data_IF_809976701621
#
_entry.id   IF_809976701621
#
_cell.length_a   1.000
_cell.length_b   1.000
_cell.length_c   1.000
_cell.angle_alpha   90.00
_cell.angle_beta   90.00
_cell.angle_gamma   90.00
#
_symmetry.space_group_name_H-M   'P 1'
#
loop_
_entity.id
_entity.type
_entity.pdbx_description
1 polymer ?
#
# COMPACT_ATOMS: atom_id res chain seq x y z
N UNK A 1 -24.42 10.03 -13.19
CA UNK A 1 -23.60 9.98 -12.24
C UNK A 1 -23.80 8.44 -11.38
N UNK A 2 -22.24 8.01 -11.66
CA UNK A 2 -22.40 6.38 -11.09
C UNK A 2 -22.49 6.64 -9.38
N UNK A 3 -23.04 6.03 -8.65
CA UNK A 3 -23.29 6.04 -7.18
C UNK A 3 -21.54 6.04 -6.48
N UNK A 4 -20.96 6.51 -5.98
CA UNK A 4 -19.79 6.60 -5.35
C UNK A 4 -19.80 5.40 -4.87
N UNK A 5 -18.45 4.68 -4.99
CA UNK A 5 -18.07 3.33 -3.69
C UNK A 5 -17.96 3.95 -2.47
N UNK A 6 -18.30 3.38 -1.50
CA UNK A 6 -18.11 3.66 -0.19
C UNK A 6 -17.51 1.91 0.52
N UNK A 7 -17.07 2.06 1.96
CA UNK A 7 -17.32 0.49 2.22
C UNK A 7 -18.22 0.10 2.61
N UNK A 8 -19.75 0.75 2.91
CA UNK A 8 -21.07 0.19 2.76
C UNK A 8 -21.04 -0.53 1.22
N UNK A 9 -20.99 -0.26 0.36
CA UNK A 9 -21.43 -0.69 -0.61
C UNK A 9 -20.38 -1.39 -1.62
N UNK A 10 -19.69 -2.00 -1.37
CA UNK A 10 -18.46 -2.07 -2.52
C UNK A 10 -17.15 -3.23 -1.43
N UNK A 11 -17.43 -4.44 -1.04
CA UNK A 11 -16.63 -5.25 -0.56
C UNK A 11 -15.09 -5.10 -0.50
N UNK A 12 -14.57 -5.21 -1.24
CA UNK A 12 -13.56 -4.42 -1.75
C UNK A 12 -12.94 -3.18 -0.43
N UNK A 13 -13.59 -2.18 -1.06
CA UNK A 13 -13.57 -0.90 0.14
C UNK A 13 -13.98 -1.48 1.47
N UNK A 14 -14.81 -2.07 1.77
CA UNK A 14 -15.00 -2.83 3.47
C UNK A 14 -13.45 -3.24 3.86
N UNK A 15 -13.08 -4.25 3.01
CA UNK A 15 -12.09 -5.16 3.38
C UNK A 15 -10.69 -4.31 3.89
N UNK A 16 -10.68 -3.45 3.03
CA UNK A 16 -9.20 -2.42 2.32
C UNK A 16 -9.51 -0.95 3.98
N UNK A 17 -10.78 -1.05 4.54
CA UNK A 17 -11.00 -0.30 5.58
C UNK A 17 -10.67 -0.64 7.04
N UNK A 18 -10.92 -2.06 6.93
CA UNK A 18 -10.59 -3.36 7.83
C UNK A 18 -9.00 -3.43 7.94
N UNK A 19 -8.64 -3.69 7.08
CA UNK A 19 -6.89 -4.32 7.18
C UNK A 19 -5.66 -2.77 6.58
N UNK A 20 -6.12 -2.07 6.79
CA UNK A 20 -5.62 -0.29 6.31
C UNK A 20 -5.67 0.73 7.07
N UNK A 21 -4.44 1.37 7.22
CA UNK A 21 -4.41 2.62 8.24
C UNK A 21 -5.15 3.69 7.61
N UNK A 22 -6.09 4.33 8.05
CA UNK A 22 -7.04 5.44 7.38
C UNK A 22 -6.50 6.11 6.06
N UNK A 23 -5.22 6.36 6.32
CA UNK A 23 -4.20 6.93 5.09
C UNK A 23 -4.31 6.34 3.95
N UNK A 24 -3.62 5.25 4.19
CA UNK A 24 -3.99 4.14 2.76
C UNK A 24 -5.60 3.90 2.25
N UNK A 25 -6.44 4.00 3.13
CA UNK A 25 -7.91 3.63 2.99
C UNK A 25 -8.15 4.95 1.97
N UNK A 26 -7.48 5.75 2.08
CA UNK A 26 -8.03 7.49 1.53
C UNK A 26 -7.76 7.37 -0.07
N UNK A 27 -6.02 6.92 -0.28
CA UNK A 27 -5.73 6.74 -1.56
C UNK A 27 -6.15 5.31 -2.12
N UNK A 28 -6.71 3.94 -1.29
CA UNK A 28 -7.89 2.95 -1.88
C UNK A 28 -9.11 3.81 -2.56
N UNK A 29 -9.60 4.18 -1.16
CA UNK A 29 -11.27 4.74 -1.60
C UNK A 29 -11.20 5.74 -2.95
N UNK A 30 -10.17 6.68 -2.77
CA UNK A 30 -9.63 7.83 -4.27
C UNK A 30 -10.01 6.84 -5.30
N UNK A 31 -9.04 5.90 -5.84
CA UNK A 31 -8.77 5.12 -6.98
C UNK A 31 -10.38 4.38 -7.18
N UNK A 32 -10.67 3.56 -6.56
CA UNK A 32 -11.62 2.91 -7.15
C UNK A 32 -12.99 4.14 -6.97
N UNK A 33 -13.14 4.78 -6.79
CA UNK A 33 -13.83 5.90 -7.12
C UNK A 33 -13.37 6.63 -8.62
N UNK A 34 -12.31 6.63 -8.63
CA UNK A 34 -11.88 6.79 -10.33
C UNK A 34 -12.03 5.44 -11.07
N UNK A 35 -12.53 4.76 -11.12
CA UNK A 35 -13.11 3.31 -11.64
C UNK A 35 -11.16 2.50 -11.76
N UNK A 36 -10.21 2.87 -11.02
CA UNK A 36 -8.98 2.17 -10.75
C UNK A 36 -8.78 1.53 -9.80
N UNK A 37 -9.53 0.27 -9.44
CA UNK A 37 -9.38 -0.72 -8.84
C UNK A 37 -8.53 -1.32 -8.71
N UNK A 38 -8.22 -1.65 -9.75
CA UNK A 38 -7.16 -2.59 -10.21
C UNK A 38 -5.58 -1.54 -9.74
N UNK A 39 -5.38 -0.38 -9.88
CA UNK A 39 -4.56 0.29 -8.56
C UNK A 39 -4.67 0.17 -7.55
N UNK A 40 -5.87 0.68 -6.89
CA UNK A 40 -6.36 0.35 -5.41
C UNK A 40 -5.52 -1.19 -4.90
N UNK A 41 -5.77 -2.26 -5.73
CA UNK A 41 -5.05 -3.73 -5.15
C UNK A 41 -3.71 -3.68 -5.02
N UNK A 42 -3.04 -3.12 -6.11
CA UNK A 42 -1.82 -2.73 -6.09
C UNK A 42 -1.18 -1.82 -4.62
N UNK A 43 -2.22 -0.93 -4.43
CA UNK A 43 -1.68 -0.20 -3.46
C UNK A 43 -2.07 -1.34 -2.10
N UNK A 44 -2.85 -1.83 -2.17
CA UNK A 44 -3.03 -2.87 -1.10
C UNK A 44 -1.91 -3.87 -0.68
N UNK A 45 -1.31 -4.30 -1.80
CA UNK A 45 -0.31 -4.87 -2.29
C UNK A 45 1.20 -4.65 -1.36
N UNK A 46 1.38 -3.42 -1.96
CA UNK A 46 2.68 -2.55 -1.07
C UNK A 46 2.11 -2.39 0.10
N UNK A 47 1.12 -2.14 0.43
CA UNK A 47 1.27 -1.46 1.90
C UNK A 47 1.35 -2.95 2.93
N UNK A 48 0.55 -4.09 2.43
CA UNK A 48 1.35 -5.63 3.09
C UNK A 48 2.91 -5.77 2.94
N UNK A 49 3.55 -5.37 2.11
CA UNK A 49 4.83 -5.64 1.37
C UNK A 49 5.79 -4.60 2.75
N UNK A 50 5.00 -3.20 2.76
CA UNK A 50 5.81 -2.43 3.83
C UNK A 50 5.55 -3.08 5.34
N UNK A 51 4.28 -3.43 5.28
CA UNK A 51 3.94 -4.24 7.16
C UNK A 51 5.13 -4.72 7.03
N UNK A 52 4.76 -6.35 6.07
CA UNK A 52 6.06 -7.46 6.12
C UNK A 52 7.17 -7.05 6.56
N UNK A 53 7.80 -6.06 5.65
CA UNK A 53 8.96 -5.73 5.78
C UNK A 53 9.23 -5.22 7.39
N UNK A 54 8.48 -4.53 7.84
CA UNK A 54 8.82 -4.20 9.25
C UNK A 54 8.35 -5.14 10.45
N UNK A 55 7.71 -6.58 9.55
CA UNK A 55 7.51 -7.68 10.94
C UNK A 55 8.72 -8.26 10.87
N UNK A 56 9.98 -8.44 9.53
CA UNK A 56 11.17 -9.07 9.09
C UNK A 56 12.37 -8.63 10.04
N UNK A 57 12.23 -7.00 10.00
CA UNK A 57 13.02 -5.93 11.02
C UNK A 57 13.21 -6.14 12.47
N UNK A 58 11.99 -6.23 12.88
CA UNK A 58 11.78 -6.65 14.55
C UNK A 58 11.92 -8.40 14.45
N UNK A 59 12.29 -9.00 13.97
CA UNK A 59 12.24 -10.67 14.14
C UNK A 59 13.54 -10.54 13.43
N UNK A 60 14.26 -9.35 13.23
CA UNK A 60 15.76 -9.23 13.06
C UNK A 60 16.36 -10.12 11.51
N UNK A 61 15.41 -10.37 10.51
CA UNK A 61 15.36 -10.93 9.04
C UNK A 61 15.78 -9.97 8.42
N UNK A 62 17.00 -9.31 8.63
CA UNK A 62 17.41 -8.56 7.21
C UNK A 62 17.55 -8.71 5.88
N UNK A 63 17.79 -9.66 5.70
CA UNK A 63 17.92 -10.47 4.57
C UNK A 63 16.24 -10.34 3.78
N UNK A 64 15.30 -10.89 4.60
CA UNK A 64 14.29 -11.13 3.94
C UNK A 64 13.38 -9.76 4.19
N UNK A 65 13.87 -8.55 4.93
CA UNK A 65 13.28 -7.66 4.95
C UNK A 65 13.50 -6.66 3.76
N UNK A 66 14.79 -6.51 3.33
CA UNK A 66 15.59 -6.34 2.36
C UNK A 66 15.08 -6.91 0.79
N UNK A 67 14.38 -8.02 0.46
CA UNK A 67 14.06 -8.68 -0.54
C UNK A 67 12.32 -8.31 -0.52
N UNK A 68 12.11 -8.43 0.87
CA UNK A 68 10.53 -7.69 1.07
C UNK A 68 10.48 -5.98 0.45
N UNK A 69 11.74 -5.24 1.16
CA UNK A 69 11.05 -3.81 0.78
C UNK A 69 11.49 -3.81 -0.80
N UNK A 70 12.41 -4.51 -1.40
CA UNK A 70 12.82 -4.23 -3.00
C UNK A 70 11.85 -4.35 -3.75
N UNK A 71 10.79 -5.78 -3.09
CA UNK A 71 9.06 -5.82 -3.86
C UNK A 71 8.11 -4.55 -3.75
N UNK A 72 8.63 -4.01 -2.62
CA UNK A 72 7.60 -3.22 -2.26
C UNK A 72 7.61 -2.05 -3.10
N UNK A 73 9.13 -1.63 -3.03
CA UNK A 73 9.55 -0.21 -4.10
C UNK A 73 8.96 -0.83 -5.75
N UNK A 74 8.85 -2.01 -6.09
CA UNK A 74 8.77 -2.11 -8.25
C UNK A 74 7.17 -1.95 -7.82
N UNK A 75 6.65 -2.18 -6.73
CA UNK A 75 4.85 -1.81 -6.57
C UNK A 75 4.59 -0.29 -6.65
N UNK A 76 5.40 0.36 -5.69
CA UNK A 76 5.37 2.04 -5.10
C UNK A 76 5.65 2.57 -6.90
N UNK A 77 6.77 1.73 -7.50
CA UNK A 77 7.00 2.79 -8.60
C UNK A 77 6.35 2.59 -9.68
N UNK A 78 5.51 0.74 -9.83
CA UNK A 78 4.23 0.89 -11.18
C UNK A 78 3.14 1.70 -10.54
N UNK A 79 2.65 2.01 -9.35
CA UNK A 79 1.49 2.84 -9.03
C UNK A 79 1.71 4.05 -9.35
N UNK A 80 3.13 4.86 -9.24
CA UNK A 80 3.35 6.04 -9.46
C UNK A 80 3.65 6.21 -10.70
N UNK A 81 3.97 5.51 -11.74
CA UNK A 81 3.91 5.66 -13.15
C UNK A 81 2.40 5.23 -13.92
N UNK A 82 1.63 4.86 -13.03
CA UNK A 82 0.39 4.63 -13.43
C UNK A 82 -0.38 6.28 -13.09
N UNK A 83 0.52 6.74 -12.67
CA UNK A 83 -0.04 8.06 -11.84
C UNK A 83 -0.95 8.41 -10.84
N UNK A 84 -0.71 6.84 -9.71
CA UNK A 84 -0.96 7.01 -8.27
C UNK A 84 -1.30 7.75 -7.80
N UNK A 85 -1.88 8.99 -7.00
CA UNK A 85 -1.21 9.77 -6.04
C UNK A 85 -0.85 8.76 -4.53
N UNK A 86 0.44 8.34 -4.44
CA UNK A 86 0.83 7.50 -3.55
C UNK A 86 1.90 8.18 -2.90
N UNK A 87 1.74 9.49 -2.06
CA UNK A 87 2.59 10.18 -1.69
C UNK A 87 2.69 9.72 0.02
N UNK A 88 1.80 9.22 0.45
CA UNK A 88 2.13 8.56 1.91
C UNK A 88 2.29 7.32 1.65
N UNK A 89 2.52 6.79 1.09
CA UNK A 89 2.76 5.36 0.50
C UNK A 89 4.12 5.52 0.77
N UNK A 90 5.14 6.12 -0.34
CA UNK A 90 6.24 6.55 0.01
C UNK A 90 7.28 7.28 0.86
N UNK A 91 6.03 7.75 1.58
CA UNK A 91 6.37 8.14 3.16
C UNK A 91 7.11 6.81 4.39
N UNK A 92 5.80 5.99 3.91
CA UNK A 92 6.31 4.71 4.89
C UNK A 92 7.49 4.14 4.46
N UNK A 93 7.33 3.99 3.01
CA UNK A 93 8.47 2.74 2.38
C UNK A 93 9.88 3.75 3.18
N UNK A 94 10.00 5.02 2.86
CA UNK A 94 11.55 5.94 3.34
C UNK A 94 11.44 5.77 4.87
N UNK A 95 10.51 5.56 5.59
CA UNK A 95 10.36 5.38 7.26
C UNK A 95 10.96 4.21 7.63
N UNK A 96 10.61 3.01 6.90
CA UNK A 96 10.64 1.36 6.99
C UNK A 96 12.26 1.16 6.88
N UNK A 97 12.92 1.91 5.54
CA UNK A 97 13.88 1.18 4.19
C UNK A 97 15.08 2.00 5.42
N UNK A 98 14.82 2.91 6.02
CA UNK A 98 16.07 3.73 7.18
C UNK A 98 16.12 2.35 8.26
N UNK A 99 15.33 1.56 8.59
CA UNK A 99 15.44 0.69 9.63
C UNK A 99 16.00 -0.24 9.51
N UNK A 100 16.18 -0.66 8.34
CA UNK A 100 16.80 -2.40 7.96
C UNK A 100 18.21 -1.43 8.10
N UNK A 101 18.81 -2.85 8.97
CA UNK A 101 20.18 -2.46 8.78
C UNK A 101 21.10 -3.40 7.63
N UNK A 102 22.03 -2.46 7.72
CA UNK A 102 22.90 -3.18 6.77
C UNK A 102 23.73 -4.61 6.67
#
# INVERSE_FOLDING_TARGET
MAKKKTSKNNDFLYRARENSSPKIYEIILDLVNEDREDLAKEVMKADYLLEYTSICIKQKDFREARESMEKAKEKIESLKNNGANISYLEYLREGIEKKIKK
#
